data_IF_781393076079
#
_entry.id   IF_781393076079
#
_cell.length_a   1.000
_cell.length_b   1.000
_cell.length_c   1.000
_cell.angle_alpha   90.00
_cell.angle_beta   90.00
_cell.angle_gamma   90.00
#
_symmetry.space_group_name_H-M   'P 1'
#
loop_
_entity.id
_entity.type
_entity.pdbx_description
1 polymer ?
#
# COMPACT_ATOMS: atom_id res chain seq x y z
N UNK A 1 -25.46 -17.36 -35.59
CA UNK A 1 -24.78 -17.95 -34.32
C UNK A 1 -23.30 -17.74 -34.66
N UNK A 2 -22.66 -16.57 -34.23
CA UNK A 2 -21.18 -16.39 -34.09
C UNK A 2 -21.19 -15.52 -32.60
N UNK A 3 -20.35 -16.11 -32.35
CA UNK A 3 -19.99 -15.63 -30.62
C UNK A 3 -18.62 -14.38 -31.20
N UNK A 4 -19.09 -13.06 -31.01
CA UNK A 4 -17.59 -12.30 -31.10
C UNK A 4 -16.69 -12.67 -29.39
N UNK A 5 -16.11 -13.05 -29.13
CA UNK A 5 -14.92 -13.19 -28.13
C UNK A 5 -14.29 -12.11 -28.43
N UNK A 6 -14.47 -11.05 -28.06
CA UNK A 6 -13.92 -9.51 -27.20
C UNK A 6 -12.70 -10.19 -27.04
N UNK A 7 -11.41 -9.66 -26.86
CA UNK A 7 -10.40 -9.51 -25.85
C UNK A 7 -10.62 -9.25 -24.43
N UNK A 8 -10.54 -10.65 -23.88
CA UNK A 8 -10.07 -10.59 -22.57
C UNK A 8 -9.08 -9.61 -22.08
N UNK A 9 -9.27 -8.19 -21.97
CA UNK A 9 -8.23 -7.62 -21.16
C UNK A 9 -7.87 -8.27 -19.95
N UNK A 10 -7.07 -9.36 -19.99
CA UNK A 10 -6.21 -9.71 -18.78
C UNK A 10 -5.62 -8.42 -18.08
N UNK A 11 -5.74 -7.49 -17.11
CA UNK A 11 -5.17 -6.76 -16.56
C UNK A 11 -3.74 -7.46 -16.43
N UNK A 12 -3.28 -6.80 -17.01
CA UNK A 12 -1.35 -7.81 -17.04
C UNK A 12 -1.24 -7.07 -15.70
N UNK A 13 -1.08 -8.12 -14.86
CA UNK A 13 -0.30 -7.91 -13.64
C UNK A 13 0.92 -6.96 -13.69
N UNK A 14 1.13 -5.49 -13.27
CA UNK A 14 2.29 -4.95 -13.63
C UNK A 14 2.82 -5.36 -12.64
N UNK A 15 4.49 -6.09 -13.16
CA UNK A 15 4.88 -7.30 -12.03
C UNK A 15 5.80 -5.79 -11.45
N UNK A 16 5.76 -5.95 -9.78
CA UNK A 16 6.45 -5.05 -8.91
C UNK A 16 8.17 -4.97 -9.73
N UNK A 17 8.74 -4.02 -9.43
CA UNK A 17 10.26 -3.68 -9.88
C UNK A 17 10.81 -4.69 -8.82
N UNK A 18 10.63 -5.23 -7.60
CA UNK A 18 11.02 -5.43 -7.03
C UNK A 18 10.47 -7.24 -6.51
N UNK A 19 11.44 -7.89 -5.62
CA UNK A 19 10.97 -9.32 -5.41
C UNK A 19 11.19 -8.98 -3.53
N UNK A 20 10.52 -9.29 -3.07
CA UNK A 20 10.68 -9.49 -1.09
C UNK A 20 11.22 -10.46 -1.03
N UNK A 21 12.56 -10.73 -0.71
CA UNK A 21 13.20 -11.71 -0.22
C UNK A 21 13.10 -12.43 1.11
N UNK A 22 13.03 -11.60 2.30
CA UNK A 22 13.14 -11.40 3.13
C UNK A 22 12.30 -10.34 4.27
N UNK A 23 11.83 -10.42 5.37
CA UNK A 23 10.86 -10.07 6.19
C UNK A 23 11.10 -10.05 7.92
N UNK A 24 11.61 -9.22 8.54
CA UNK A 24 11.76 -9.43 9.78
C UNK A 24 11.00 -7.87 10.43
N UNK A 25 9.83 -8.36 11.46
CA UNK A 25 9.19 -7.82 12.15
C UNK A 25 9.98 -7.57 14.01
N UNK A 26 10.37 -6.45 14.58
CA UNK A 26 10.76 -6.10 15.43
C UNK A 26 9.72 -5.48 16.51
N UNK A 27 8.95 -6.37 17.27
CA UNK A 27 7.83 -5.29 18.59
C UNK A 27 8.53 -5.20 19.69
N UNK A 28 8.75 -3.43 19.63
CA UNK A 28 9.48 -3.34 20.64
C UNK A 28 9.08 -2.95 22.15
N UNK A 29 7.66 -2.40 21.71
CA UNK A 29 6.94 -2.09 22.95
C UNK A 29 4.94 -2.32 22.60
N UNK A 30 4.80 -2.68 23.35
CA UNK A 30 3.09 -2.68 23.58
C UNK A 30 2.60 -2.15 24.79
N UNK A 31 1.67 -1.48 24.63
CA UNK A 31 0.79 -0.80 25.50
C UNK A 31 -0.67 -1.38 25.84
N UNK A 32 -1.25 -2.06 26.48
CA UNK A 32 -2.54 -2.04 26.68
C UNK A 32 -3.30 -0.98 26.77
N UNK A 33 -2.93 0.07 27.85
CA UNK A 33 -3.54 1.14 28.32
C UNK A 33 -4.31 2.35 27.12
N UNK A 34 -3.04 2.28 26.35
CA UNK A 34 -3.28 2.75 24.99
C UNK A 34 -3.33 2.52 23.50
N UNK A 35 -3.53 0.90 23.77
CA UNK A 35 -3.65 -0.08 22.83
C UNK A 35 -3.26 0.37 21.60
N UNK A 36 -1.84 0.13 22.12
CA UNK A 36 -0.46 0.71 20.87
C UNK A 36 0.49 0.07 21.21
N UNK A 37 0.88 -0.38 19.62
CA UNK A 37 2.42 -1.16 19.55
C UNK A 37 3.43 -0.63 18.65
N UNK A 38 4.60 -0.02 18.69
CA UNK A 38 5.86 0.19 18.38
C UNK A 38 6.92 -0.71 18.01
N UNK A 39 7.38 -0.30 16.74
CA UNK A 39 8.72 -1.61 16.52
C UNK A 39 8.67 -1.06 15.22
N UNK A 40 9.50 -1.82 14.28
CA UNK A 40 10.27 -1.47 13.16
C UNK A 40 10.28 -2.68 12.15
N UNK A 41 10.20 -2.34 10.77
CA UNK A 41 10.05 -3.53 10.42
C UNK A 41 11.70 -3.55 8.99
N UNK A 42 12.07 -4.81 8.90
CA UNK A 42 13.20 -4.85 7.92
C UNK A 42 12.68 -5.64 7.00
N UNK A 43 13.13 -5.04 5.33
CA UNK A 43 12.51 -5.65 4.09
C UNK A 43 14.03 -5.73 3.90
N UNK A 44 14.45 -7.21 2.93
CA UNK A 44 15.26 -7.11 2.11
C UNK A 44 14.66 -7.69 0.57
N UNK A 45 14.75 -6.48 -0.08
CA UNK A 45 14.53 -6.93 -1.05
C UNK A 45 15.33 -6.91 -2.46
N UNK A 46 14.95 -7.81 -3.53
CA UNK A 46 15.59 -7.74 -4.85
C UNK A 46 15.03 -7.03 -6.12
N UNK A 47 16.08 -6.21 -6.55
CA UNK A 47 15.09 -4.98 -7.46
C UNK A 47 15.12 -6.35 -8.82
N UNK A 48 14.32 -6.34 -9.81
CA UNK A 48 13.80 -6.90 -10.81
C UNK A 48 13.76 -6.36 -12.03
N UNK A 49 14.22 -4.75 -11.44
CA UNK A 49 13.95 -4.24 -13.02
C UNK A 49 15.28 -3.02 -12.33
N UNK A 50 16.15 -2.35 -13.41
CA UNK A 50 17.45 -1.21 -13.10
C UNK A 50 16.74 0.06 -12.75
N UNK A 51 16.97 0.86 -11.86
CA UNK A 51 16.36 2.29 -11.35
C UNK A 51 15.40 2.29 -10.85
N UNK A 52 14.95 1.51 -9.41
CA UNK A 52 13.72 1.21 -8.76
C UNK A 52 13.74 2.24 -7.92
N UNK A 53 12.89 3.29 -8.30
CA UNK A 53 13.12 5.04 -7.66
C UNK A 53 12.18 4.81 -6.39
N UNK A 54 11.34 3.97 -6.66
CA UNK A 54 10.05 3.63 -5.52
C UNK A 54 9.62 2.43 -5.08
N UNK A 55 9.41 2.18 -4.09
CA UNK A 55 9.15 1.24 -3.14
C UNK A 55 7.36 1.36 -3.15
N UNK A 56 6.63 0.57 -2.83
CA UNK A 56 5.18 0.39 -2.74
C UNK A 56 4.60 -0.27 -1.78
N UNK A 57 4.62 -0.35 -0.25
CA UNK A 57 4.37 -0.87 0.91
C UNK A 57 3.04 -0.64 0.74
N UNK A 58 1.96 -1.57 1.24
CA UNK A 58 0.47 -1.86 1.88
C UNK A 58 0.91 -1.72 3.20
N UNK A 59 0.15 -0.56 4.08
CA UNK A 59 -0.08 -0.74 5.07
C UNK A 59 -1.07 0.32 5.66
N UNK A 60 -1.89 0.00 6.35
CA UNK A 60 -3.22 1.05 6.64
C UNK A 60 -3.24 1.31 7.82
N UNK A 61 -4.04 1.91 8.86
CA UNK A 61 -3.77 2.29 10.43
C UNK A 61 -2.45 2.17 11.20
N UNK A 62 -1.52 2.39 10.19
CA UNK A 62 0.21 2.58 10.66
C UNK A 62 0.51 4.27 10.55
N UNK A 63 0.95 4.61 12.02
CA UNK A 63 1.70 5.79 11.34
C UNK A 63 3.01 5.59 11.45
N UNK A 64 3.59 5.97 10.35
CA UNK A 64 4.93 5.94 9.95
C UNK A 64 6.18 6.88 10.73
N UNK A 65 6.87 6.29 11.52
CA UNK A 65 7.92 7.68 11.94
C UNK A 65 9.29 7.93 11.33
N UNK A 66 9.71 6.51 10.53
CA UNK A 66 11.51 7.04 10.28
C UNK A 66 11.23 5.55 8.59
N UNK A 67 12.03 6.00 7.71
CA UNK A 67 12.14 4.95 6.59
C UNK A 67 13.69 5.07 6.47
N UNK A 68 14.54 3.92 6.71
CA UNK A 68 15.80 3.87 6.01
C UNK A 68 16.27 2.68 5.13
N UNK A 69 16.91 3.33 4.31
CA UNK A 69 17.89 2.08 3.23
C UNK A 69 18.92 1.92 3.65
N UNK A 70 19.51 0.60 4.10
CA UNK A 70 20.25 0.14 4.26
C UNK A 70 21.42 0.83 5.59
N UNK A 71 20.04 1.06 6.59
CA UNK A 71 20.88 2.34 7.54
C UNK A 71 21.48 3.69 7.36
N UNK A 72 21.60 3.83 6.07
CA UNK A 72 22.71 4.96 5.76
C UNK A 72 21.90 6.01 5.27
N UNK A 73 20.80 5.63 4.72
CA UNK A 73 19.72 6.78 3.95
C UNK A 73 17.96 7.04 4.60
N UNK A 74 18.11 8.06 5.08
CA UNK A 74 16.67 8.41 5.16
C UNK A 74 15.73 8.61 4.26
N UNK A 75 14.62 8.38 3.72
CA UNK A 75 14.02 8.14 2.52
C UNK A 75 12.88 9.05 2.95
N UNK A 76 12.89 9.80 1.92
CA UNK A 76 11.33 10.68 2.20
C UNK A 76 10.04 9.02 2.09
N UNK A 77 8.58 9.66 2.57
CA UNK A 77 7.84 8.88 2.10
C UNK A 77 6.57 9.87 1.31
N UNK A 78 5.20 8.81 1.39
CA UNK A 78 3.74 9.50 0.69
C UNK A 78 2.76 8.32 1.53
N UNK A 79 2.31 9.25 2.02
CA UNK A 79 0.97 7.76 2.98
C UNK A 79 0.05 8.42 1.94
N UNK A 80 -0.53 7.35 1.09
CA UNK A 80 -2.24 7.35 0.99
C UNK A 80 -3.08 6.39 1.33
N UNK A 81 -4.29 6.69 1.77
CA UNK A 81 -5.54 5.13 2.57
C UNK A 81 -6.82 6.11 1.42
N UNK A 82 -7.24 5.83 0.55
CA UNK A 82 -8.19 5.88 -0.44
C UNK A 82 -9.14 5.49 0.10
N UNK A 83 -9.36 4.71 1.02
CA UNK A 83 -10.83 4.39 1.84
C UNK A 83 -11.03 5.35 2.81
N UNK A 84 -10.07 7.01 3.01
CA UNK A 84 -10.12 7.45 4.65
C UNK A 84 -11.16 8.67 3.96
N UNK A 85 -11.26 8.67 2.34
CA UNK A 85 -11.94 9.64 1.89
C UNK A 85 -13.19 9.58 1.48
N UNK A 86 -13.89 8.42 1.26
CA UNK A 86 -14.94 7.87 1.17
C UNK A 86 -15.95 8.23 2.30
N UNK A 87 -17.22 8.88 1.59
CA UNK A 87 -18.19 9.77 2.12
C UNK A 87 -17.86 10.70 3.16
N UNK A 88 -16.33 11.37 3.39
CA UNK A 88 -16.10 12.92 3.85
C UNK A 88 -16.59 14.16 3.95
N UNK A 89 -17.02 14.49 2.36
CA UNK A 89 -17.39 15.26 1.33
C UNK A 89 -19.12 15.61 1.68
N UNK A 90 -19.51 16.63 2.16
CA UNK A 90 -20.95 16.90 1.93
C UNK A 90 -21.61 16.77 0.41
N UNK A 91 -21.04 17.33 -0.19
CA UNK A 91 -21.00 17.47 -1.84
C UNK A 91 -21.00 15.97 -2.41
N UNK A 92 -20.41 15.08 -1.46
CA UNK A 92 -20.50 13.43 -1.91
C UNK A 92 -21.69 13.08 -1.13
N UNK A 93 -22.44 13.74 -0.40
CA UNK A 93 -23.35 12.87 0.57
C UNK A 93 -24.70 12.69 -0.52
N UNK A 94 -24.63 13.16 -1.49
CA UNK A 94 -26.04 13.28 -2.47
C UNK A 94 -25.88 11.84 -3.50
N UNK A 95 -24.60 11.37 -3.48
CA UNK A 95 -24.18 10.23 -3.78
C UNK A 95 -23.77 8.27 -3.42
N UNK A 96 -25.36 8.49 -2.24
CA UNK A 96 -24.46 7.26 -1.80
C UNK A 96 -25.54 6.45 -1.65
N UNK A 97 -25.12 6.28 -3.42
CA UNK A 97 -25.63 4.80 -4.31
C UNK A 97 -25.02 3.89 -4.71
N UNK A 98 -25.42 2.76 -4.48
CA UNK A 98 -24.84 1.58 -4.57
C UNK A 98 -23.87 1.34 -6.11
N UNK A 99 -24.64 1.96 -7.35
CA UNK A 99 -23.85 2.38 -8.42
C UNK A 99 -23.09 3.26 -8.64
N UNK A 100 -22.94 4.41 -7.64
CA UNK A 100 -21.81 5.02 -7.78
C UNK A 100 -20.63 4.27 -6.97
N UNK A 101 -20.24 3.34 -6.03
CA UNK A 101 -19.21 3.11 -5.62
C UNK A 101 -19.09 1.97 -6.44
N UNK A 102 -19.82 0.94 -6.91
CA UNK A 102 -20.03 -0.28 -7.37
C UNK A 102 -18.45 0.16 -8.93
N UNK A 103 -18.41 0.97 -9.38
CA UNK A 103 -17.99 0.86 -11.14
C UNK A 103 -16.24 1.03 -10.44
#
# INVERSE_FOLDING_TARGET
MKGEGGPSSRVSERERPYKLLQQVLCITAINFQRQSLIGLVELTLNPTKNNVRWVRLNCKQCKIYRIRVNDVHESAFTYNDPTMEICQDEAKAKQRNLDYFSQ
#
